data_IF_231406114975
#
_entry.id   IF_231406114975
#
_cell.length_a   1.000
_cell.length_b   1.000
_cell.length_c   1.000
_cell.angle_alpha   90.00
_cell.angle_beta   90.00
_cell.angle_gamma   90.00
#
_symmetry.space_group_name_H-M   'P 1'
#
loop_
_entity.id
_entity.type
_entity.pdbx_description
1 polymer ?
#
# COMPACT_ATOMS: atom_id res chain seq x y z
N UNK A 1 10.27 -12.01 -10.72
CA UNK A 1 11.05 -10.72 -11.57
C UNK A 1 10.03 -11.53 -13.09
N UNK A 2 9.75 -10.20 -13.46
CA UNK A 2 8.94 -9.73 -14.71
C UNK A 2 10.49 -10.28 -16.08
N UNK A 3 9.94 -11.04 -16.97
CA UNK A 3 10.71 -11.20 -17.85
C UNK A 3 10.13 -10.80 -19.31
N UNK A 4 10.31 -9.50 -19.30
CA UNK A 4 10.03 -8.87 -20.32
C UNK A 4 8.95 -7.78 -19.68
N UNK A 5 9.19 -5.99 -20.37
CA UNK A 5 8.10 -5.14 -20.32
C UNK A 5 6.56 -5.19 -20.17
N UNK A 6 5.46 -5.11 -19.13
CA UNK A 6 4.39 -5.05 -19.63
C UNK A 6 4.01 -3.83 -19.53
N UNK A 7 3.11 -3.26 -20.64
CA UNK A 7 1.92 -2.48 -20.75
C UNK A 7 1.27 -2.55 -19.36
N UNK A 8 0.35 -1.27 -19.52
CA UNK A 8 -0.55 -1.00 -18.54
C UNK A 8 -2.47 -1.56 -19.80
N UNK A 9 -2.71 -2.40 -18.46
CA UNK A 9 -3.89 -3.21 -19.52
C UNK A 9 -4.05 -4.50 -19.42
N UNK A 10 -3.04 -5.15 -19.09
CA UNK A 10 -2.68 -6.26 -19.40
C UNK A 10 -3.26 -7.42 -18.40
N UNK A 11 -3.64 -8.54 -18.30
CA UNK A 11 -4.21 -9.86 -17.60
C UNK A 11 -3.64 -11.19 -17.63
N UNK A 12 -2.13 -10.67 -18.09
CA UNK A 12 -1.16 -11.97 -17.81
C UNK A 12 0.06 -11.39 -18.18
N UNK A 13 0.71 -12.11 -17.10
CA UNK A 13 2.39 -11.33 -16.75
C UNK A 13 3.11 -12.39 -17.01
N UNK A 14 4.68 -12.38 -18.04
CA UNK A 14 5.20 -12.99 -17.86
C UNK A 14 6.37 -13.09 -16.88
N UNK A 15 7.01 -13.88 -16.45
CA UNK A 15 7.87 -14.21 -15.26
C UNK A 15 8.93 -15.35 -14.91
N UNK A 16 10.01 -14.87 -14.45
CA UNK A 16 10.92 -15.71 -14.40
C UNK A 16 10.24 -17.00 -13.34
N UNK A 17 10.86 -18.26 -14.07
CA UNK A 17 9.74 -19.47 -12.66
C UNK A 17 10.02 -18.93 -11.41
N UNK A 18 8.93 -19.62 -10.91
CA UNK A 18 8.09 -19.27 -9.87
C UNK A 18 9.23 -19.98 -8.46
N UNK A 19 9.20 -19.07 -7.99
CA UNK A 19 10.17 -19.99 -6.50
C UNK A 19 9.35 -20.24 -5.58
N UNK A 20 7.76 -20.47 -6.10
CA UNK A 20 6.63 -21.31 -4.82
C UNK A 20 5.66 -21.20 -5.49
N UNK A 21 4.75 -21.28 -4.90
CA UNK A 21 2.91 -21.22 -5.46
C UNK A 21 3.06 -20.04 -4.48
N UNK A 22 2.28 -19.43 -6.01
CA UNK A 22 1.13 -17.81 -5.71
C UNK A 22 -0.24 -18.01 -5.91
N UNK A 23 -0.70 -18.00 -4.93
CA UNK A 23 -2.74 -19.33 -4.84
C UNK A 23 -3.13 -17.46 -5.45
N UNK A 24 -4.54 -17.43 -6.10
CA UNK A 24 -5.46 -16.49 -6.62
C UNK A 24 -6.09 -15.46 -5.66
N UNK A 25 -6.02 -14.60 -5.63
CA UNK A 25 -6.55 -13.00 -5.07
C UNK A 25 -4.95 -12.32 -3.86
N UNK A 26 -3.64 -13.18 -4.62
CA UNK A 26 -2.32 -12.61 -3.94
C UNK A 26 -1.93 -10.96 -4.89
N UNK A 27 -1.71 -10.37 -3.48
CA UNK A 27 -1.08 -9.17 -4.63
C UNK A 27 0.12 -8.79 -4.97
N UNK A 28 0.63 -8.77 -6.06
CA UNK A 28 2.05 -8.40 -6.54
C UNK A 28 2.40 -6.93 -6.14
N UNK A 29 3.00 -6.49 -5.59
CA UNK A 29 3.65 -5.08 -4.97
C UNK A 29 4.79 -4.98 -6.00
N UNK A 30 4.51 -4.08 -7.43
CA UNK A 30 6.10 -4.02 -8.17
C UNK A 30 6.89 -2.46 -7.56
N UNK A 31 6.37 -2.33 -6.44
CA UNK A 31 6.68 -0.86 -6.03
C UNK A 31 5.45 0.33 -6.44
N UNK A 32 6.74 1.28 -6.98
CA UNK A 32 5.66 2.67 -7.31
C UNK A 32 6.91 3.34 -8.38
N UNK A 33 6.05 4.17 -9.60
CA UNK A 33 6.40 5.35 -10.15
C UNK A 33 6.20 6.40 -9.07
N UNK A 34 7.34 7.20 -9.22
CA UNK A 34 7.86 8.24 -8.69
C UNK A 34 7.11 9.18 -9.16
N UNK A 35 6.37 10.64 -8.39
CA UNK A 35 6.19 11.65 -9.15
C UNK A 35 6.65 12.55 -10.18
N UNK A 36 5.79 12.82 -11.15
CA UNK A 36 6.32 13.36 -12.05
C UNK A 36 5.92 14.87 -12.19
N UNK A 37 6.79 16.14 -12.20
CA UNK A 37 6.32 17.42 -12.31
C UNK A 37 6.72 17.78 -14.09
N UNK A 38 5.38 18.12 -14.42
CA UNK A 38 5.73 18.61 -15.90
C UNK A 38 5.83 20.00 -15.89
N UNK A 39 6.75 20.54 -17.20
CA UNK A 39 6.38 22.48 -16.87
C UNK A 39 6.30 22.31 -18.36
N UNK A 40 5.34 22.94 -19.35
CA UNK A 40 5.15 23.76 -20.31
C UNK A 40 6.35 24.53 -20.35
N UNK A 41 7.00 24.44 -22.22
CA UNK A 41 8.15 25.43 -22.28
C UNK A 41 7.51 26.31 -23.47
N UNK A 42 6.21 26.02 -23.70
CA UNK A 42 5.49 26.93 -24.31
C UNK A 42 4.18 26.67 -24.83
N UNK A 43 3.39 27.98 -24.76
CA UNK A 43 2.02 27.82 -24.91
C UNK A 43 1.19 26.94 -25.91
N UNK A 44 0.58 26.19 -25.23
CA UNK A 44 0.04 25.34 -26.35
C UNK A 44 -1.53 25.69 -26.25
N UNK A 45 -2.37 26.16 -27.83
CA UNK A 45 -3.31 26.63 -27.91
C UNK A 45 -4.31 25.16 -27.17
N UNK A 46 -5.95 25.90 -27.55
CA UNK A 46 -6.68 25.07 -27.07
C UNK A 46 -7.22 24.16 -28.40
N UNK A 47 -7.51 22.88 -28.03
CA UNK A 47 -7.81 22.25 -29.42
C UNK A 47 -6.50 21.23 -29.67
N UNK A 48 -5.08 21.61 -29.16
CA UNK A 48 -3.49 21.23 -29.45
C UNK A 48 -3.59 19.49 -29.00
N UNK A 49 -3.82 18.70 -29.45
CA UNK A 49 -3.01 17.34 -29.31
C UNK A 49 -1.89 16.66 -28.51
N UNK A 50 -0.88 17.78 -28.49
CA UNK A 50 0.28 17.86 -27.92
C UNK A 50 0.40 19.01 -26.93
N UNK A 51 1.38 18.28 -25.78
CA UNK A 51 1.60 19.65 -24.90
C UNK A 51 3.70 19.78 -25.07
N UNK A 52 3.95 20.82 -25.57
CA UNK A 52 5.63 20.84 -25.15
C UNK A 52 5.87 20.95 -24.04
N UNK A 53 6.58 20.34 -23.40
CA UNK A 53 7.35 20.57 -21.37
C UNK A 53 8.72 20.17 -22.05
N UNK A 54 9.38 20.55 -20.67
CA UNK A 54 10.59 20.29 -20.26
C UNK A 54 10.87 18.65 -20.00
N UNK A 55 11.94 18.09 -20.56
CA UNK A 55 12.48 16.82 -20.20
C UNK A 55 11.81 16.24 -19.34
N UNK A 56 11.05 14.89 -19.23
CA UNK A 56 10.16 14.64 -18.29
C UNK A 56 11.57 13.55 -17.10
N UNK A 57 11.19 14.13 -15.77
CA UNK A 57 11.70 13.12 -14.44
C UNK A 57 11.79 11.34 -14.73
N UNK A 58 10.18 11.35 -15.12
CA UNK A 58 9.89 10.03 -14.83
C UNK A 58 9.17 9.61 -15.92
N UNK A 59 7.86 9.00 -16.22
CA UNK A 59 7.02 8.02 -17.44
C UNK A 59 5.82 8.70 -16.29
N UNK A 60 4.70 9.08 -17.61
CA UNK A 60 4.00 9.15 -16.99
C UNK A 60 2.43 8.95 -18.29
N UNK A 61 1.58 7.74 -17.59
CA UNK A 61 0.91 6.65 -18.04
C UNK A 61 -0.35 7.54 -19.34
N UNK A 62 -0.59 6.98 -20.23
CA UNK A 62 -2.27 7.36 -20.59
C UNK A 62 -2.87 7.10 -19.75
N UNK A 63 -4.24 8.30 -20.03
CA UNK A 63 -5.15 8.07 -19.16
C UNK A 63 -4.87 9.13 -18.02
N UNK A 64 -3.71 10.02 -18.08
CA UNK A 64 -3.49 10.27 -16.79
C UNK A 64 -3.77 12.45 -17.23
N UNK A 65 -4.68 12.15 -15.88
CA UNK A 65 -5.27 14.05 -16.18
C UNK A 65 -4.09 14.76 -15.49
N UNK A 66 -3.43 15.72 -16.12
CA UNK A 66 -2.44 16.41 -15.66
C UNK A 66 -3.30 18.11 -15.35
N UNK A 67 -3.18 18.71 -14.14
CA UNK A 67 -4.01 19.90 -14.12
C UNK A 67 -2.95 21.18 -14.07
N UNK A 68 -2.50 21.90 -14.91
CA UNK A 68 -1.99 22.95 -14.90
C UNK A 68 -2.56 25.03 -13.86
N UNK A 69 -3.36 24.09 -13.64
CA UNK A 69 -4.30 25.70 -12.30
C UNK A 69 -5.34 25.65 -13.50
N UNK A 70 -5.89 27.23 -12.93
CA UNK A 70 -6.62 27.91 -13.76
C UNK A 70 -6.28 28.66 -14.88
N UNK A 71 -7.20 28.87 -15.72
CA UNK A 71 -6.92 29.96 -16.52
C UNK A 71 -6.81 31.92 -16.61
N UNK A 72 -5.44 32.14 -16.52
CA UNK A 72 -6.45 33.41 -16.00
C UNK A 72 -6.84 33.97 -15.31
N UNK A 73 -7.95 34.87 -15.37
CA UNK A 73 -9.29 35.12 -14.21
C UNK A 73 -10.73 34.33 -14.84
N UNK A 74 -10.48 33.47 -15.88
CA UNK A 74 -12.14 33.16 -16.24
C UNK A 74 -12.04 32.29 -15.64
N UNK A 75 -11.38 31.66 -14.80
CA UNK A 75 -11.46 30.48 -13.71
C UNK A 75 -11.40 28.83 -13.98
N UNK A 76 -11.57 28.66 -15.43
CA UNK A 76 -11.57 27.48 -16.11
C UNK A 76 -10.23 26.78 -15.99
N UNK A 77 -10.33 25.46 -15.50
CA UNK A 77 -9.01 24.29 -15.53
C UNK A 77 -8.56 23.83 -16.60
N UNK A 78 -7.47 24.22 -16.74
CA UNK A 78 -6.20 24.06 -17.77
C UNK A 78 -6.04 22.36 -17.47
N UNK A 79 -6.72 21.64 -17.83
CA UNK A 79 -6.18 19.93 -17.96
C UNK A 79 -5.73 19.75 -19.13
N UNK A 80 -5.05 18.68 -19.06
CA UNK A 80 -4.86 17.68 -20.01
C UNK A 80 -4.91 16.29 -20.03
N UNK A 81 -5.57 15.98 -20.80
CA UNK A 81 -5.48 14.32 -20.24
C UNK A 81 -4.49 13.25 -21.69
N UNK A 82 -3.86 12.62 -21.04
CA UNK A 82 -2.19 11.87 -21.84
C UNK A 82 -3.32 10.66 -22.54
N UNK A 83 -2.46 10.37 -24.24
CA UNK A 83 -3.43 9.62 -24.79
C UNK A 83 -2.86 8.57 -25.07
N UNK A 84 -1.05 8.86 -24.86
CA UNK A 84 0.26 7.38 -24.84
C UNK A 84 0.76 7.78 -23.79
N UNK A 85 1.19 6.99 -23.40
CA UNK A 85 2.25 6.80 -22.23
C UNK A 85 3.37 7.54 -22.84
N UNK A 86 4.43 8.60 -21.86
CA UNK A 86 5.36 9.49 -22.06
C UNK A 86 6.13 9.04 -21.38
N UNK A 87 7.48 9.01 -21.77
CA UNK A 87 8.62 8.10 -21.08
C UNK A 87 9.47 9.07 -20.20
N UNK A 88 10.43 8.95 -19.63
CA UNK A 88 11.53 10.14 -18.66
C UNK A 88 12.22 10.76 -20.19
N UNK A 89 12.80 11.97 -20.19
CA UNK A 89 13.04 12.73 -21.02
C UNK A 89 12.56 13.38 -22.24
N UNK A 90 11.18 12.44 -22.56
CA UNK A 90 10.11 13.55 -23.16
C UNK A 90 10.22 14.45 -23.36
N UNK A 91 10.32 15.46 -24.36
CA UNK A 91 10.22 16.90 -24.08
C UNK A 91 8.74 17.38 -24.98
N UNK A 92 7.63 16.80 -25.20
CA UNK A 92 6.17 16.47 -25.64
C UNK A 92 5.71 15.36 -25.21
N UNK A 93 4.28 15.95 -24.55
CA UNK A 93 3.36 14.53 -24.44
C UNK A 93 1.83 14.41 -25.14
N UNK A 94 1.83 13.83 -25.64
CA UNK A 94 0.45 13.09 -26.55
C UNK A 94 -0.53 13.49 -25.38
N UNK A 95 -1.71 14.25 -25.98
CA UNK A 95 -3.23 14.33 -25.38
C UNK A 95 -4.13 14.51 -25.64
N UNK A 96 -5.54 14.56 -25.71
CA UNK A 96 -6.66 14.58 -26.09
C UNK A 96 -6.29 16.40 -26.73
N UNK A 97 -7.63 16.54 -27.21
CA UNK A 97 -8.09 18.12 -27.52
C UNK A 97 -7.73 18.45 -26.25
N UNK A 98 -6.69 19.86 -25.79
CA UNK A 98 -6.79 20.80 -24.74
C UNK A 98 -8.31 21.85 -24.55
N UNK A 99 -8.90 21.18 -23.56
CA UNK A 99 -10.09 21.79 -23.88
C UNK A 99 -10.00 23.79 -23.60
N UNK A 100 -8.62 24.12 -23.14
CA UNK A 100 -8.20 25.26 -22.75
C UNK A 100 -6.36 25.56 -23.63
N UNK A 101 -6.36 26.86 -23.44
CA UNK A 101 -4.63 27.23 -24.06
C UNK A 101 -4.12 26.77 -22.36
N UNK A 102 -3.24 25.36 -22.11
CA UNK A 102 -2.38 25.96 -21.44
C UNK A 102 -0.77 26.79 -21.28
N UNK A 103 -0.92 27.91 -20.62
CA UNK A 103 -0.28 28.78 -20.92
C UNK A 103 1.69 28.56 -20.58
N UNK A 104 2.56 29.24 -20.91
CA UNK A 104 3.88 28.87 -20.73
C UNK A 104 4.52 29.23 -19.16
N UNK A 105 5.21 28.09 -18.92
CA UNK A 105 5.90 27.89 -17.74
C UNK A 105 4.97 27.10 -16.35
N UNK A 106 3.60 26.78 -17.21
CA UNK A 106 2.92 26.10 -15.94
C UNK A 106 3.02 24.59 -15.94
N UNK A 107 2.77 24.59 -14.84
CA UNK A 107 3.13 23.29 -13.87
C UNK A 107 2.25 22.45 -13.82
N UNK A 108 1.96 20.78 -13.94
CA UNK A 108 1.21 19.92 -13.31
C UNK A 108 2.10 19.07 -13.10
N UNK A 109 1.65 18.29 -11.38
CA UNK A 109 2.16 17.16 -11.26
C UNK A 109 1.55 15.30 -11.34
N UNK A 110 1.80 14.77 -11.87
CA UNK A 110 1.09 13.39 -11.56
C UNK A 110 2.22 12.66 -10.58
N UNK A 111 1.57 12.31 -9.61
CA UNK A 111 1.74 11.63 -8.36
C UNK A 111 2.44 10.29 -8.01
N UNK A 112 2.58 10.07 -9.02
CA UNK A 112 3.24 9.26 -9.36
C UNK A 112 1.82 7.70 -9.25
N UNK A 113 2.29 6.22 -8.76
CA UNK A 113 1.12 5.33 -7.97
C UNK A 113 2.19 3.75 -7.94
N UNK A 114 1.05 3.10 -7.27
CA UNK A 114 1.76 1.71 -7.13
C UNK A 114 1.53 0.56 -7.95
N UNK A 115 2.48 0.37 -8.52
CA UNK A 115 2.51 -0.57 -9.75
C UNK A 115 1.76 -2.23 -8.90
N UNK A 116 0.58 -2.38 -9.07
CA UNK A 116 -0.28 -3.51 -8.28
C UNK A 116 -0.56 -4.29 -9.40
N UNK A 117 -0.61 -5.74 -9.55
CA UNK A 117 -1.23 -6.30 -9.87
C UNK A 117 -1.82 -7.82 -8.66
N UNK A 118 -3.12 -7.86 -8.90
CA UNK A 118 -3.90 -8.94 -8.35
C UNK A 118 -4.06 -10.43 -8.95
N UNK A 119 -3.42 -11.22 -8.75
CA UNK A 119 -3.37 -12.85 -9.50
C UNK A 119 -4.59 -13.25 -9.08
N UNK A 120 -5.08 -13.93 -10.76
CA UNK A 120 -6.59 -14.22 -10.90
C UNK A 120 -6.73 -15.70 -10.45
N UNK A 121 -5.90 -16.36 -10.42
CA UNK A 121 -5.75 -17.73 -10.52
C UNK A 121 -4.32 -18.57 -9.69
N UNK A 122 -4.44 -19.63 -9.04
CA UNK A 122 -3.23 -20.45 -8.88
C UNK A 122 -2.37 -20.98 -9.41
N UNK A 123 -1.46 -20.07 -9.21
CA UNK A 123 0.39 -20.78 -10.06
C UNK A 123 1.18 -21.49 -9.05
N UNK A 124 1.12 -22.28 -9.61
CA UNK A 124 2.73 -23.84 -9.00
C UNK A 124 3.69 -22.94 -9.00
N UNK A 125 4.76 -23.70 -8.15
CA UNK A 125 6.13 -23.43 -8.05
C UNK A 125 6.41 -23.59 -9.67
N UNK A 126 7.68 -23.07 -9.97
CA UNK A 126 8.16 -23.16 -11.48
C UNK A 126 6.67 -22.40 -12.62
N UNK A 127 5.88 -21.98 -12.35
CA UNK A 127 4.82 -21.55 -13.58
C UNK A 127 6.14 -20.16 -14.03
N UNK A 128 6.08 -19.56 -15.33
CA UNK A 128 6.36 -18.80 -16.04
C UNK A 128 5.54 -18.16 -16.73
N UNK A 129 4.13 -18.05 -16.43
CA UNK A 129 3.25 -16.77 -16.28
C UNK A 129 2.11 -16.80 -15.17
N UNK A 130 1.33 -15.45 -15.41
CA UNK A 130 0.69 -14.69 -13.92
C UNK A 130 -0.69 -14.87 -14.24
N UNK A 131 -2.08 -15.23 -14.61
CA UNK A 131 -3.17 -14.62 -14.65
C UNK A 131 -3.58 -13.57 -13.53
N UNK A 132 -3.37 -12.29 -14.14
CA UNK A 132 -3.64 -10.97 -13.34
C UNK A 132 -4.85 -10.31 -13.67
N UNK A 133 -5.21 -9.65 -12.62
CA UNK A 133 -6.37 -8.72 -12.69
C UNK A 133 -5.42 -7.48 -14.01
N UNK A 134 -6.56 -6.28 -14.32
CA UNK A 134 -5.99 -5.58 -15.51
C UNK A 134 -5.27 -4.72 -14.67
N UNK A 135 -3.79 -4.85 -15.33
CA UNK A 135 -2.77 -3.38 -14.51
C UNK A 135 -2.75 -2.12 -15.07
N UNK A 136 -3.33 -1.58 -13.71
CA UNK A 136 -3.49 0.37 -14.24
C UNK A 136 -2.60 0.67 -14.77
N UNK A 137 -1.04 0.45 -14.05
CA UNK A 137 -0.03 0.80 -14.96
C UNK A 137 1.04 -0.45 -15.66
N UNK A 138 1.54 0.52 -16.40
CA UNK A 138 3.21 -0.14 -16.84
C UNK A 138 3.72 -1.02 -15.85
N UNK A 139 4.48 -2.14 -15.80
CA UNK A 139 5.37 -2.52 -15.39
C UNK A 139 6.65 -2.68 -16.01
N UNK A 140 7.67 -2.41 -15.63
CA UNK A 140 8.68 -2.37 -16.42
C UNK A 140 9.33 -3.65 -16.23
N UNK A 141 10.81 -4.23 -17.02
CA UNK A 141 11.02 -5.17 -17.19
C UNK A 141 12.18 -5.21 -16.14
N UNK A 142 12.45 -6.40 -15.81
CA UNK A 142 13.17 -6.88 -14.41
C UNK A 142 12.38 -6.11 -13.32
N UNK A 143 11.44 -6.13 -13.39
CA UNK A 143 10.45 -5.16 -11.96
C UNK A 143 10.34 -6.61 -11.14
N UNK A 144 10.35 -6.89 -9.54
CA UNK A 144 10.54 -7.62 -8.62
C UNK A 144 9.60 -7.39 -7.57
N UNK A 145 8.72 -8.48 -8.20
CA UNK A 145 7.29 -8.15 -7.07
C UNK A 145 7.32 -8.55 -6.07
N UNK A 146 7.11 -8.24 -5.00
CA UNK A 146 7.36 -8.61 -3.73
C UNK A 146 5.58 -9.26 -3.32
N UNK A 147 5.65 -10.59 -2.78
CA UNK A 147 4.70 -11.20 -2.71
C UNK A 147 3.77 -11.06 -1.23
N UNK A 148 2.86 -10.37 -1.23
CA UNK A 148 2.47 -10.38 0.17
C UNK A 148 1.39 -11.58 -0.01
N UNK A 149 1.84 -12.75 0.64
CA UNK A 149 1.00 -13.70 0.30
C UNK A 149 -0.08 -14.01 0.73
N UNK A 150 -1.32 -14.57 0.24
CA UNK A 150 -2.38 -14.80 0.80
C UNK A 150 -2.26 -16.18 1.62
N UNK A 151 -2.22 -16.20 2.83
CA UNK A 151 -2.22 -17.25 3.74
C UNK A 151 -0.64 -16.79 4.48
N UNK A 152 -0.14 -15.70 4.17
CA UNK A 152 0.81 -14.56 5.39
C UNK A 152 0.05 -14.88 6.78
N UNK A 153 0.25 -15.29 7.81
CA UNK A 153 -0.54 -15.10 9.23
C UNK A 153 -0.30 -13.69 9.58
N UNK A 154 -1.28 -13.13 10.20
CA UNK A 154 -1.74 -12.15 10.21
C UNK A 154 -2.03 -11.75 11.72
N UNK A 155 -1.06 -10.71 12.57
CA UNK A 155 -1.35 -10.58 13.97
C UNK A 155 -2.24 -9.00 13.64
N UNK A 156 -3.82 -9.52 14.06
CA UNK A 156 -3.86 -8.06 14.08
C UNK A 156 -3.92 -6.85 14.85
N UNK A 157 -3.02 -5.68 15.04
CA UNK A 157 -3.80 -4.41 16.02
C UNK A 157 -4.86 -5.00 16.90
N UNK A 158 -3.94 -4.64 18.32
CA UNK A 158 -4.62 -4.73 19.58
C UNK A 158 -4.58 -5.95 20.11
N UNK A 159 -4.95 -7.24 19.40
CA UNK A 159 -3.86 -8.34 20.06
C UNK A 159 -3.53 -8.40 21.22
N UNK A 160 -3.50 -8.87 22.38
CA UNK A 160 -3.37 -8.90 23.32
C UNK A 160 -1.37 -10.10 23.43
N UNK A 161 -0.53 -9.53 23.73
CA UNK A 161 0.80 -10.01 23.85
C UNK A 161 1.31 -10.05 24.56
N UNK A 162 1.94 -11.68 24.71
CA UNK A 162 2.72 -12.21 26.64
C UNK A 162 4.51 -12.36 26.10
N UNK A 163 5.11 -11.57 26.66
CA UNK A 163 6.98 -11.74 26.76
C UNK A 163 6.90 -13.29 27.38
N UNK A 164 7.71 -13.79 26.51
CA UNK A 164 7.93 -14.94 26.88
C UNK A 164 9.62 -14.87 28.23
N UNK A 165 10.70 -15.63 28.47
CA UNK A 165 11.19 -15.55 29.33
C UNK A 165 12.43 -15.89 28.76
N UNK A 166 12.64 -15.75 26.90
CA UNK A 166 13.29 -15.40 26.30
C UNK A 166 13.57 -14.08 25.53
N UNK A 167 12.60 -13.18 26.01
CA UNK A 167 12.76 -12.04 25.17
C UNK A 167 11.95 -11.79 24.36
N UNK A 168 11.02 -12.94 23.54
CA UNK A 168 10.43 -13.39 22.74
C UNK A 168 8.69 -12.58 22.75
N UNK A 169 8.44 -11.91 21.81
CA UNK A 169 6.50 -11.59 22.22
C UNK A 169 5.89 -12.72 20.94
N UNK A 170 4.90 -13.15 21.94
CA UNK A 170 3.80 -13.59 20.83
C UNK A 170 2.48 -13.30 21.26
N UNK A 171 1.50 -13.58 20.61
CA UNK A 171 -0.15 -13.64 21.05
C UNK A 171 -0.66 -14.20 21.87
N UNK A 172 -0.94 -13.47 23.38
CA UNK A 172 -1.51 -14.20 24.97
C UNK A 172 -1.95 -15.63 24.66
N UNK A 173 -2.69 -15.51 23.47
CA UNK A 173 -3.79 -16.54 22.98
C UNK A 173 -2.87 -18.20 23.12
N UNK A 174 -1.65 -18.12 22.23
CA UNK A 174 -0.41 -19.08 21.84
C UNK A 174 0.15 -19.13 23.00
N UNK A 175 0.22 -19.06 24.19
CA UNK A 175 1.19 -18.75 24.99
C UNK A 175 0.66 -19.25 26.11
N UNK A 176 -0.51 -18.57 26.81
CA UNK A 176 -0.96 -18.17 27.79
C UNK A 176 -2.06 -19.43 27.97
N UNK A 177 -2.13 -20.45 27.78
CA UNK A 177 -3.16 -21.69 27.96
C UNK A 177 -3.39 -21.51 29.43
N UNK A 178 -4.75 -22.19 29.87
CA UNK A 178 -5.17 -21.94 30.95
C UNK A 178 -4.48 -22.32 32.44
N UNK A 179 -2.88 -22.07 32.67
CA UNK A 179 -2.48 -22.12 33.53
C UNK A 179 -1.06 -22.03 33.39
N UNK A 180 -0.32 -21.36 31.96
CA UNK A 180 0.79 -20.95 31.87
C UNK A 180 1.17 -19.79 32.66
N UNK A 181 2.77 -20.04 32.77
CA UNK A 181 3.83 -19.06 33.63
C UNK A 181 3.89 -17.73 33.24
N UNK A 182 3.49 -17.84 31.53
CA UNK A 182 3.68 -16.33 31.46
C UNK A 182 2.52 -15.31 31.25
N UNK A 183 2.56 -14.15 31.40
CA UNK A 183 1.88 -13.22 31.54
C UNK A 183 1.95 -12.40 30.60
N UNK A 184 0.74 -11.75 30.40
CA UNK A 184 0.30 -10.59 29.38
C UNK A 184 1.14 -9.52 29.71
N UNK A 185 1.92 -8.80 28.20
CA UNK A 185 2.85 -7.75 28.78
C UNK A 185 2.56 -6.71 27.70
N UNK A 186 1.44 -6.77 26.88
CA UNK A 186 0.96 -4.96 26.23
C UNK A 186 -0.01 -5.72 25.21
N UNK A 187 -0.21 -4.67 24.38
CA UNK A 187 -1.20 -5.05 22.90
C UNK A 187 -0.14 -4.57 21.80
N UNK A 188 -0.50 -5.50 21.09
CA UNK A 188 0.12 -5.03 19.55
C UNK A 188 -0.23 -3.44 18.69
N UNK A 189 0.53 -2.72 18.71
CA UNK A 189 0.12 -0.94 17.87
C UNK A 189 -0.11 -1.43 16.69
N UNK A 190 0.41 -2.28 15.81
CA UNK A 190 -0.03 -1.83 14.46
C UNK A 190 -0.10 -3.42 13.76
N UNK A 191 -0.77 -4.14 12.67
CA UNK A 191 -0.51 -5.65 12.25
C UNK A 191 0.57 -5.73 12.01
N UNK A 192 1.00 -7.70 12.89
CA UNK A 192 2.25 -7.84 12.33
C UNK A 192 1.96 -8.58 10.79
N UNK A 193 2.56 -8.74 9.77
CA UNK A 193 2.37 -9.89 9.01
C UNK A 193 3.96 -10.46 8.73
N UNK A 194 3.57 -11.85 8.34
CA UNK A 194 4.62 -12.69 8.19
C UNK A 194 5.12 -12.30 7.11
N UNK A 195 6.38 -12.10 7.23
CA UNK A 195 7.47 -11.88 6.20
C UNK A 195 7.52 -10.83 6.08
N UNK A 196 6.66 -9.92 6.40
CA UNK A 196 7.35 -8.29 6.47
C UNK A 196 8.91 -7.38 6.69
N UNK A 197 9.36 -7.37 5.31
CA UNK A 197 10.58 -7.18 6.02
C UNK A 197 10.89 -5.22 6.33
N UNK A 198 10.12 -4.99 6.09
CA UNK A 198 10.23 -3.47 6.72
C UNK A 198 10.04 -3.23 8.34
N UNK A 199 8.58 -4.48 8.73
CA UNK A 199 8.57 -4.20 10.30
C UNK A 199 9.58 -5.16 10.87
N UNK A 200 10.12 -6.11 10.07
CA UNK A 200 11.48 -6.86 10.56
C UNK A 200 12.75 -5.45 10.80
N UNK A 201 12.59 -4.84 10.02
CA UNK A 201 14.23 -3.89 10.44
C UNK A 201 13.48 -2.45 11.25
N UNK A 202 11.97 -2.00 11.51
CA UNK A 202 11.48 -1.13 12.58
C UNK A 202 11.36 -1.70 13.66
N UNK A 203 10.67 -2.92 13.81
CA UNK A 203 9.99 -3.59 14.60
C UNK A 203 8.51 -3.21 15.05
N UNK A 204 7.90 -3.85 15.77
CA UNK A 204 6.31 -3.55 15.75
C UNK A 204 6.48 -2.62 16.89
N UNK A 205 5.72 -1.61 17.40
CA UNK A 205 4.92 -0.56 17.93
C UNK A 205 4.11 -1.67 19.71
N UNK A 206 4.50 -1.50 20.95
CA UNK A 206 3.52 -2.29 21.91
C UNK A 206 3.15 -1.06 22.52
N UNK A 207 1.77 -1.40 22.37
CA UNK A 207 0.99 -0.14 23.81
C UNK A 207 1.39 -1.03 25.43
N UNK A 208 1.95 -0.27 26.27
CA UNK A 208 1.87 -0.49 27.50
C UNK A 208 1.35 0.15 28.47
N UNK A 209 0.59 0.88 27.84
CA UNK A 209 -0.45 1.75 29.03
C UNK A 209 -1.47 2.55 28.27
N UNK A 210 -2.61 3.07 29.30
CA UNK A 210 -3.19 4.12 28.37
C UNK A 210 -5.06 3.69 28.31
N UNK A 211 -5.58 4.49 27.68
CA UNK A 211 -7.38 4.60 27.82
C UNK A 211 -7.71 3.83 26.38
N UNK A 212 -8.30 2.46 26.52
CA UNK A 212 -8.81 1.33 25.76
C UNK A 212 -9.95 0.75 25.96
N UNK A 213 -10.66 0.58 24.67
CA UNK A 213 -12.03 0.46 24.81
C UNK A 213 -11.60 -1.25 24.36
N UNK A 214 -11.85 -1.93 25.28
CA UNK A 214 -11.79 -3.36 25.72
C UNK A 214 -12.53 -4.35 25.06
N UNK A 215 -14.12 -3.67 24.61
CA UNK A 215 -15.03 -4.63 23.66
C UNK A 215 -14.80 -4.46 22.23
N UNK A 216 -13.72 -3.62 21.66
CA UNK A 216 -13.52 -3.41 20.16
C UNK A 216 -11.65 -4.22 20.32
N UNK A 217 -11.72 -4.48 21.33
CA UNK A 217 -10.13 -5.56 21.10
C UNK A 217 -10.29 -6.82 20.12
N UNK A 218 -9.49 -7.60 19.37
CA UNK A 218 -9.57 -8.28 18.61
C UNK A 218 -9.44 -9.95 19.53
N UNK A 219 -9.32 -9.86 20.28
CA UNK A 219 -9.38 -10.79 21.73
C UNK A 219 -10.37 -11.07 22.87
N UNK A 220 -11.42 -9.76 22.70
CA UNK A 220 -12.32 -9.58 23.32
C UNK A 220 -13.57 -10.34 23.50
N UNK A 221 -13.55 -11.64 23.04
CA UNK A 221 -14.20 -12.84 23.22
C UNK A 221 -13.44 -13.80 23.60
N UNK A 222 -12.40 -14.12 23.92
CA UNK A 222 -11.38 -15.29 24.36
C UNK A 222 -11.72 -15.71 25.59
N UNK A 223 -11.93 -16.40 25.69
CA UNK A 223 -12.19 -17.14 27.17
C UNK A 223 -11.59 -16.86 28.36
N UNK A 224 -10.10 -16.62 27.77
CA UNK A 224 -8.86 -15.89 28.86
C UNK A 224 -8.67 -14.53 28.61
N UNK A 225 -9.87 -13.60 28.35
CA UNK A 225 -8.90 -12.05 28.09
C UNK A 225 -9.47 -11.35 29.43
N UNK A 226 -10.69 -11.90 30.04
CA UNK A 226 -10.40 -11.14 31.25
C UNK A 226 -8.81 -11.38 32.21
N UNK A 227 -8.61 -12.52 32.74
CA UNK A 227 -7.07 -12.53 32.86
C UNK A 227 -6.11 -12.10 32.70
N UNK A 228 -6.03 -12.18 31.12
CA UNK A 228 -5.05 -11.55 30.04
C UNK A 228 -4.88 -9.76 30.89
N UNK A 229 -5.99 -9.28 31.06
CA UNK A 229 -6.54 -7.59 31.11
C UNK A 229 -6.02 -7.14 32.84
N UNK A 230 -6.81 -8.26 33.39
CA UNK A 230 -5.86 -8.03 34.71
C UNK A 230 -4.35 -8.19 34.63
N UNK A 231 -3.36 -9.18 34.09
CA UNK A 231 -2.22 -9.40 33.94
C UNK A 231 -2.20 -7.91 33.52
N UNK A 232 -2.41 -7.20 32.60
CA UNK A 232 -1.32 -6.17 31.92
C UNK A 232 -1.90 -4.60 33.11
N UNK A 233 -2.55 -4.54 34.20
CA UNK A 233 -2.64 -4.14 35.14
C UNK A 233 -1.74 -4.38 36.20
N UNK A 234 -1.28 -5.56 36.06
CA UNK A 234 0.05 -5.85 37.32
C UNK A 234 1.02 -4.82 37.07
N UNK A 235 1.64 -4.05 38.25
CA UNK A 235 2.65 -3.36 38.81
C UNK A 235 4.14 -3.24 38.08
N UNK A 236 4.57 -2.52 36.77
CA UNK A 236 5.49 -3.27 36.63
C UNK A 236 5.74 -3.94 34.93
N UNK A 237 4.47 -4.29 34.43
CA UNK A 237 4.06 -4.55 33.44
C UNK A 237 3.47 -3.38 32.11
N UNK A 238 2.31 -2.36 33.03
CA UNK A 238 2.53 -1.37 32.23
C UNK A 238 2.27 -0.24 33.09
N UNK A 239 1.88 0.60 32.92
CA UNK A 239 1.75 2.38 33.30
C UNK A 239 -0.05 3.19 32.93
N UNK A 240 -0.89 2.81 33.82
CA UNK A 240 -2.29 3.85 33.55
C UNK A 240 -2.86 3.39 33.02
N UNK A 241 -3.41 2.08 32.40
CA UNK A 241 -4.52 1.10 31.78
C UNK A 241 -5.59 1.65 32.44
N UNK A 242 -6.01 2.11 31.79
CA UNK A 242 -7.64 2.39 31.71
C UNK A 242 -8.78 1.61 30.75
N UNK A 243 -9.69 0.96 30.99
CA UNK A 243 -10.74 0.13 30.24
C UNK A 243 -11.87 0.83 30.07
N UNK A 244 -12.12 1.14 28.96
CA UNK A 244 -13.34 1.29 28.50
C UNK A 244 -14.27 0.14 27.55
N UNK A 245 -15.68 0.42 28.19
CA UNK A 245 -16.68 -0.54 26.95
C UNK A 245 -17.17 0.69 25.89
N UNK A 246 -16.89 0.87 24.75
CA UNK A 246 -17.44 1.51 23.75
C UNK A 246 -18.94 1.35 23.25
N UNK A 247 -19.78 2.12 23.06
CA UNK A 247 -21.42 2.29 23.21
C UNK A 247 -21.72 3.28 22.51
N UNK A 248 -22.19 2.70 21.24
CA UNK A 248 -22.76 3.86 20.24
C UNK A 248 -23.96 4.40 20.54
N UNK A 249 -23.77 5.72 21.25
CA UNK A 249 -25.41 6.01 21.20
C UNK A 249 -25.69 7.22 20.60
N UNK A 250 -25.05 7.06 19.32
CA UNK A 250 -25.86 8.30 17.88
C UNK A 250 -26.79 7.27 17.58
N UNK A 251 -28.17 7.91 18.60
CA UNK A 251 -29.52 7.15 17.77
C UNK A 251 -29.83 8.69 17.28
#
# INVERSE_FOLDING_TARGET
TLDGEVAGGVTALTVDALPGAVPAGTILDFGGIAGVTVTSNVASAKGAVSLTCNALSGPIPAGTYLDFGVHGTSGDQMLALTTVDAVATDTAIAVADLPEEIQDAKTATYLGGSKLAKVLADAAAGATSLTVDETPLEIEDADTAWVVGPGAKTIPAGTVMAELASGLVKPAADVITAGGAETATSLLETNAVEGSEGDGLTGYGQIVGGAIYQNLLPDSAHGSFATWITALEVAGVGTGWLWETYADDRA
#
